data_IF_368646695546
#
_entry.id   IF_368646695546
#
_cell.length_a   1.000
_cell.length_b   1.000
_cell.length_c   1.000
_cell.angle_alpha   90.00
_cell.angle_beta   90.00
_cell.angle_gamma   90.00
#
_symmetry.space_group_name_H-M   'P 1'
#
loop_
_entity.id
_entity.type
_entity.pdbx_description
1 polymer ?
#
# COMPACT_ATOMS: atom_id res chain seq x y z
N UNK A 1 -4.51 -53.99 32.97
CA UNK A 1 -4.20 -53.25 32.84
C UNK A 1 -4.67 -52.46 31.57
N UNK A 2 -5.85 -51.90 30.92
CA UNK A 2 -5.64 -51.31 29.93
C UNK A 2 -5.03 -49.88 29.65
N UNK A 3 -4.14 -49.47 29.00
CA UNK A 3 -3.82 -48.33 28.86
C UNK A 3 -4.91 -47.84 27.54
N UNK A 4 -5.50 -46.78 27.70
CA UNK A 4 -6.24 -45.95 27.24
C UNK A 4 -4.88 -44.86 26.63
N UNK A 5 -4.95 -45.81 24.95
CA UNK A 5 -3.89 -44.58 24.04
C UNK A 5 -5.07 -43.56 24.38
N UNK A 6 -5.27 -42.26 24.42
CA UNK A 6 -5.79 -41.16 23.96
C UNK A 6 -5.13 -40.56 22.70
N UNK A 7 -5.18 -40.86 22.01
CA UNK A 7 -4.62 -40.41 20.28
C UNK A 7 -5.45 -38.60 20.28
N UNK A 8 -4.71 -37.99 21.02
CA UNK A 8 -5.31 -36.85 20.52
C UNK A 8 -4.96 -36.15 19.03
N UNK A 9 -5.78 -36.60 18.00
CA UNK A 9 -5.27 -36.33 17.01
C UNK A 9 -5.64 -34.70 17.13
N UNK A 10 -4.58 -34.36 16.90
CA UNK A 10 -4.26 -32.52 16.79
C UNK A 10 -4.29 -32.16 15.33
N UNK A 11 -5.27 -32.17 14.77
CA UNK A 11 -6.11 -31.43 13.62
C UNK A 11 -5.31 -29.95 13.27
N UNK A 12 -4.23 -30.16 12.83
CA UNK A 12 -3.32 -28.76 12.58
C UNK A 12 -4.60 -28.28 11.32
N UNK A 13 -5.51 -27.46 11.40
CA UNK A 13 -5.98 -26.54 10.67
C UNK A 13 -5.26 -25.61 9.80
N UNK A 14 -4.12 -25.71 8.83
CA UNK A 14 -3.74 -25.17 8.31
C UNK A 14 -4.91 -24.25 7.43
N UNK A 15 -4.77 -22.82 8.11
CA UNK A 15 -5.49 -21.41 7.65
C UNK A 15 -4.88 -21.40 6.91
N UNK A 16 -4.89 -21.74 5.13
CA UNK A 16 -4.30 -21.27 4.41
C UNK A 16 -5.09 -19.68 3.78
N UNK A 17 -4.87 -18.74 4.63
CA UNK A 17 -5.28 -17.55 4.44
C UNK A 17 -5.02 -17.33 3.36
N UNK A 18 -5.97 -16.83 1.90
CA UNK A 18 -5.86 -15.77 0.59
C UNK A 18 -5.82 -14.32 1.32
N UNK A 19 -4.61 -13.62 0.68
CA UNK A 19 -4.58 -12.46 1.48
C UNK A 19 -6.06 -11.77 0.46
N UNK A 20 -6.62 -11.10 1.49
CA UNK A 20 -7.57 -9.82 0.88
C UNK A 20 -6.86 -8.96 -0.26
N UNK A 21 -7.92 -8.45 -0.63
CA UNK A 21 -7.56 -6.77 -1.55
C UNK A 21 -7.20 -5.81 -0.58
N UNK A 22 -7.86 -5.76 0.77
CA UNK A 22 -7.26 -4.90 1.56
C UNK A 22 -6.46 -4.93 2.34
N UNK A 23 -5.78 -6.48 2.23
CA UNK A 23 -4.43 -7.00 3.02
C UNK A 23 -3.44 -6.37 1.68
N UNK A 24 -3.41 -6.66 0.57
CA UNK A 24 -2.44 -6.06 0.16
C UNK A 24 -2.42 -5.16 -0.06
N UNK A 25 -3.42 -4.14 0.10
CA UNK A 25 -3.29 -2.56 0.11
C UNK A 25 -2.59 -1.91 1.21
N UNK A 26 -2.82 -2.57 2.45
CA UNK A 26 -2.17 -2.39 3.65
C UNK A 26 -0.61 -2.72 3.84
N UNK A 27 0.02 -3.94 2.87
CA UNK A 27 0.75 -4.50 3.21
C UNK A 27 1.51 -3.47 2.08
N UNK A 28 1.55 -2.45 1.30
CA UNK A 28 2.03 -1.49 0.29
C UNK A 28 1.79 -0.42 1.13
N UNK A 29 1.49 -0.11 2.27
CA UNK A 29 0.92 1.51 2.19
C UNK A 29 2.53 1.94 3.25
N UNK A 30 3.52 1.30 3.99
CA UNK A 30 4.90 2.38 4.17
C UNK A 30 5.59 2.56 3.19
N UNK A 31 5.52 1.23 1.97
CA UNK A 31 6.50 1.84 0.67
C UNK A 31 5.87 3.00 0.14
N UNK A 32 4.77 3.07 -0.01
CA UNK A 32 3.92 4.11 -0.74
C UNK A 32 4.11 5.24 0.19
N UNK A 33 3.82 5.43 1.35
CA UNK A 33 4.16 6.38 2.02
C UNK A 33 5.29 7.03 2.13
N UNK A 34 6.75 6.66 2.28
CA UNK A 34 8.04 6.68 1.88
C UNK A 34 8.32 7.26 0.98
N UNK A 35 7.82 6.92 -0.47
CA UNK A 35 8.07 7.37 -1.84
C UNK A 35 7.33 8.48 -1.43
N UNK A 36 6.40 8.92 -1.44
CA UNK A 36 5.45 10.57 -1.25
C UNK A 36 6.57 10.95 -0.52
N UNK A 37 6.49 10.51 1.12
CA UNK A 37 7.82 11.34 2.08
C UNK A 37 9.01 12.22 0.98
N UNK A 38 9.72 10.94 0.60
CA UNK A 38 10.98 11.22 -0.20
C UNK A 38 10.79 12.52 -1.59
N UNK A 39 9.93 11.87 -2.29
CA UNK A 39 9.60 12.91 -3.20
C UNK A 39 8.91 14.17 -2.85
N UNK A 40 8.18 14.73 -2.09
CA UNK A 40 7.30 15.60 -1.04
C UNK A 40 9.30 16.77 -0.61
N UNK A 41 10.11 15.99 0.16
CA UNK A 41 10.71 16.50 0.99
C UNK A 41 12.30 17.20 0.09
N UNK A 42 12.05 16.15 -1.40
CA UNK A 42 12.83 16.68 -2.53
C UNK A 42 12.25 18.08 -3.10
N UNK A 43 11.14 18.12 -3.15
CA UNK A 43 10.43 19.22 -4.14
C UNK A 43 10.04 20.33 -3.17
N UNK A 44 10.28 20.29 -2.19
CA UNK A 44 10.28 21.39 -0.54
C UNK A 44 11.27 21.78 -0.39
N UNK A 45 11.95 21.07 -0.55
CA UNK A 45 13.73 21.49 -0.11
C UNK A 45 13.74 21.25 1.14
N UNK A 46 13.12 20.30 1.41
CA UNK A 46 12.89 20.22 3.32
C UNK A 46 12.87 18.81 3.98
N UNK A 47 14.08 18.25 4.36
CA UNK A 47 14.67 17.17 4.55
C UNK A 47 13.57 16.40 5.73
N UNK A 48 13.31 17.31 6.62
CA UNK A 48 12.11 17.17 7.62
C UNK A 48 10.56 17.10 7.11
N UNK A 49 10.32 16.98 5.87
CA UNK A 49 9.29 16.84 5.72
C UNK A 49 8.15 15.61 6.64
N UNK A 50 7.04 15.42 6.69
CA UNK A 50 6.72 14.70 7.05
C UNK A 50 5.33 14.23 5.85
N UNK A 51 4.65 12.88 6.00
CA UNK A 51 4.16 12.31 5.35
C UNK A 51 2.55 11.78 6.14
N UNK A 52 1.61 11.94 5.10
CA UNK A 52 0.50 10.96 6.05
C UNK A 52 -0.13 10.29 4.54
N UNK A 53 -0.55 9.29 5.55
CA UNK A 53 -1.92 8.75 4.79
C UNK A 53 -3.28 9.63 4.63
N UNK A 54 -3.73 9.69 3.39
CA UNK A 54 -5.15 10.22 3.27
C UNK A 54 -6.46 9.69 2.68
N UNK A 55 -5.96 9.04 1.67
CA UNK A 55 -6.61 7.32 0.98
C UNK A 55 -6.32 6.75 0.62
N UNK A 56 -6.03 5.34 0.54
CA UNK A 56 -6.56 4.20 -0.25
C UNK A 56 -7.02 3.37 -1.18
N UNK A 57 -6.80 2.88 -2.41
CA UNK A 57 -7.54 2.16 -2.60
C UNK A 57 -7.31 1.45 -3.34
N UNK A 58 -7.94 -0.26 -4.15
CA UNK A 58 -7.35 -0.80 -5.13
C UNK A 58 -8.36 -0.45 -6.42
N UNK A 59 -7.15 -0.42 -7.63
CA UNK A 59 -8.13 -0.24 -8.74
C UNK A 59 -8.32 -1.49 -9.15
N UNK A 60 -8.97 -1.85 -9.91
CA UNK A 60 -9.37 -3.11 -10.61
C UNK A 60 -9.68 -2.79 -12.66
N UNK A 61 -9.28 -3.15 -12.91
CA UNK A 61 -9.00 -2.90 -14.24
C UNK A 61 -10.24 -3.47 -14.99
N UNK A 62 -10.91 -2.60 -15.72
CA UNK A 62 -12.26 -2.54 -16.28
C UNK A 62 -12.52 -3.74 -17.09
N UNK A 63 -11.73 -4.27 -17.59
CA UNK A 63 -11.49 -4.85 -18.73
C UNK A 63 -11.56 -6.47 -18.21
N UNK A 64 -12.51 -6.84 -18.66
CA UNK A 64 -12.62 -8.55 -18.59
C UNK A 64 -12.32 -9.57 -19.03
N UNK A 65 -11.35 -9.22 -20.30
CA UNK A 65 -10.42 -10.28 -20.79
C UNK A 65 -9.15 -10.55 -20.19
N UNK A 66 -8.82 -11.70 -19.28
CA UNK A 66 -7.83 -11.71 -18.57
C UNK A 66 -6.46 -12.02 -19.53
N UNK A 67 -6.29 -12.10 -20.96
CA UNK A 67 -5.36 -11.78 -21.88
C UNK A 67 -4.89 -10.24 -21.80
N UNK A 68 -5.66 -9.08 -21.62
CA UNK A 68 -5.40 -7.72 -21.91
C UNK A 68 -5.62 -6.97 -20.64
N UNK A 69 -6.16 -8.00 -19.46
CA UNK A 69 -6.36 -7.19 -18.13
C UNK A 69 -5.00 -6.57 -17.22
N UNK A 70 -5.08 -5.27 -17.13
CA UNK A 70 -3.75 -4.64 -17.33
C UNK A 70 -3.58 -5.32 -15.22
N UNK A 71 -2.39 -5.47 -14.60
CA UNK A 71 -2.60 -5.81 -13.02
C UNK A 71 -3.28 -5.00 -12.59
N UNK A 72 -3.72 -5.74 -11.44
CA UNK A 72 -4.07 -4.80 -10.34
C UNK A 72 -3.37 -3.95 -9.74
N UNK A 73 -3.62 -2.42 -9.19
CA UNK A 73 -3.01 -1.92 -8.53
C UNK A 73 -3.53 -1.10 -7.69
N UNK A 74 -2.44 -0.50 -6.35
CA UNK A 74 -3.19 -0.10 -5.35
C UNK A 74 -2.75 1.67 -5.68
N UNK A 75 -3.60 2.55 -5.52
CA UNK A 75 -3.23 4.21 -5.44
C UNK A 75 -3.64 4.51 -4.22
N UNK A 76 -2.31 5.34 -3.74
CA UNK A 76 -2.68 6.00 -2.49
C UNK A 76 -2.71 7.69 -2.34
N UNK A 77 -3.57 8.16 -2.02
CA UNK A 77 -3.18 9.83 -1.59
C UNK A 77 -2.46 9.85 -0.39
N UNK A 78 -1.20 10.41 -0.21
CA UNK A 78 -0.65 11.08 0.20
C UNK A 78 -0.34 12.05 0.86
N UNK A 79 -0.28 12.95 1.84
CA UNK A 79 -0.36 14.44 2.12
C UNK A 79 0.79 14.29 2.78
N UNK A 80 2.27 15.24 2.19
CA UNK A 80 2.85 15.73 2.74
C UNK A 80 3.64 16.84 2.84
N UNK A 81 4.20 17.30 4.56
CA UNK A 81 4.24 18.75 4.98
C UNK A 81 5.58 18.60 5.48
N UNK A 82 5.89 20.27 5.46
CA UNK A 82 7.13 20.76 6.22
C UNK A 82 7.67 21.99 5.72
N UNK A 83 8.40 22.52 6.37
CA UNK A 83 9.00 23.82 6.18
C UNK A 83 8.26 24.85 5.15
N UNK A 84 6.59 25.00 5.84
CA UNK A 84 5.29 26.27 6.05
C UNK A 84 4.81 25.49 4.54
N UNK A 85 5.16 24.37 4.42
CA UNK A 85 4.28 23.89 2.65
C UNK A 85 3.82 22.77 2.66
N UNK A 86 2.56 22.34 1.93
CA UNK A 86 2.02 21.39 1.72
C UNK A 86 1.70 20.75 0.64
N UNK A 87 1.89 19.63 0.15
CA UNK A 87 1.65 19.03 -1.27
C UNK A 87 1.05 17.54 -0.71
N UNK A 88 -0.06 17.18 -1.76
CA UNK A 88 -0.53 16.05 -1.94
C UNK A 88 -0.07 14.98 -2.75
N UNK A 89 0.55 13.99 -2.86
CA UNK A 89 0.90 12.85 -4.19
C UNK A 89 0.33 11.54 -4.47
N UNK A 90 0.14 11.45 -5.60
CA UNK A 90 -0.59 10.21 -5.99
C UNK A 90 0.44 9.32 -5.82
N UNK A 91 0.15 8.15 -5.65
CA UNK A 91 1.40 7.38 -5.30
C UNK A 91 0.62 5.71 -5.93
N UNK A 92 1.17 5.14 -6.84
CA UNK A 92 0.85 3.91 -7.23
C UNK A 92 2.03 3.06 -6.94
N UNK A 93 1.12 1.32 -6.44
CA UNK A 93 1.81 0.49 -5.80
C UNK A 93 1.31 -0.20 -7.11
N UNK A 94 2.15 -1.25 -7.97
CA UNK A 94 1.45 -2.65 -8.60
C UNK A 94 1.58 -3.26 -7.86
N UNK A 95 0.46 -4.03 -8.29
CA UNK A 95 0.19 -5.83 -7.73
C UNK A 95 1.61 -6.52 -7.78
N UNK A 96 2.10 -7.07 -6.95
CA UNK A 96 3.38 -8.37 -7.12
C UNK A 96 4.71 -7.85 -7.10
N UNK A 97 5.05 -6.58 -6.42
CA UNK A 97 6.11 -6.16 -5.93
C UNK A 97 7.38 -5.57 -6.67
N UNK A 98 6.39 -4.89 -7.68
CA UNK A 98 7.37 -4.27 -8.61
C UNK A 98 7.22 -2.96 -8.02
N UNK A 99 7.00 -2.34 -6.53
CA UNK A 99 7.62 -1.17 -6.20
C UNK A 99 6.24 0.18 -6.77
N UNK A 100 6.89 1.09 -5.67
CA UNK A 100 5.43 2.63 -5.55
C UNK A 100 6.33 3.62 -6.62
N UNK A 101 5.25 4.07 -7.38
CA UNK A 101 5.69 5.47 -7.80
C UNK A 101 5.21 6.30 -7.68
N UNK A 102 5.41 7.47 -7.37
CA UNK A 102 4.58 8.73 -7.52
C UNK A 102 4.59 9.33 -8.67
N UNK A 103 2.83 9.08 -9.28
CA UNK A 103 2.69 9.37 -10.18
C UNK A 103 2.48 10.89 -10.71
N UNK A 104 2.12 11.73 -9.05
CA UNK A 104 2.04 12.66 -9.60
C UNK A 104 1.90 13.97 -8.27
N UNK A 105 2.10 15.40 -8.14
CA UNK A 105 1.32 16.23 -7.75
C UNK A 105 0.26 17.03 -7.49
N UNK A 106 -0.53 16.73 -6.62
CA UNK A 106 -1.48 17.68 -6.31
C UNK A 106 -1.45 19.33 -4.99
N UNK A 107 -1.68 20.24 -5.83
CA UNK A 107 -1.46 21.40 -5.23
C UNK A 107 -0.33 21.38 -3.74
N UNK A 108 0.69 22.33 -4.21
CA UNK A 108 1.49 22.64 -3.23
C UNK A 108 1.17 24.01 -2.59
N UNK A 109 0.05 23.59 -1.49
CA UNK A 109 -0.44 25.04 -0.77
C UNK A 109 0.75 25.39 0.12
N UNK A 110 0.91 26.73 0.13
CA UNK A 110 2.04 27.33 1.00
C UNK A 110 1.10 27.88 2.44
N UNK A 111 1.44 27.12 3.25
CA UNK A 111 0.48 27.58 4.47
C UNK A 111 1.41 29.09 5.38
#
# INVERSE_FOLDING_TARGET
MFTRFSLLAATLLFATGCQTQQQIVDSMEPDAVHVAQRRGAFEMNCPAATAEMLSKEMIQSPIMNPRFAPPQRAEYTVGVSGCGQRSTYLVVCADGGTGCVAAGSRNVIRQ
#
